data_IF_609946829884
#
_entry.id   IF_609946829884
#
_cell.length_a   1.000
_cell.length_b   1.000
_cell.length_c   1.000
_cell.angle_alpha   90.00
_cell.angle_beta   90.00
_cell.angle_gamma   90.00
#
_symmetry.space_group_name_H-M   'P 1'
#
loop_
_entity.id
_entity.type
_entity.pdbx_description
1 polymer ?
#
# COMPACT_ATOMS: atom_id res chain seq x y z
N UNK A 1 4.83 15.68 -10.05
CA UNK A 1 5.34 14.65 -10.94
C UNK A 1 4.09 14.03 -11.48
N UNK A 2 3.85 13.18 -12.64
CA UNK A 2 2.70 13.01 -12.99
C UNK A 2 2.19 12.09 -12.17
N UNK A 3 0.43 12.41 -12.57
CA UNK A 3 -0.47 11.35 -11.75
C UNK A 3 -0.56 10.16 -11.97
N UNK A 4 -0.32 8.78 -11.32
CA UNK A 4 -0.33 7.49 -11.97
C UNK A 4 -1.31 6.47 -11.09
N UNK A 5 -1.75 5.60 -12.46
CA UNK A 5 -3.21 4.79 -12.13
C UNK A 5 -2.28 3.30 -11.73
N UNK A 6 -3.12 3.31 -10.58
CA UNK A 6 -2.63 1.95 -9.72
C UNK A 6 -4.10 1.14 -8.64
N UNK A 7 -4.33 0.48 -10.16
CA UNK A 7 -5.92 -0.60 -9.59
C UNK A 7 -5.67 -1.69 -8.37
N UNK A 8 -6.74 -1.48 -7.33
CA UNK A 8 -6.36 -3.19 -6.45
C UNK A 8 -6.92 -3.96 -7.35
N UNK A 9 -6.38 -5.32 -7.55
CA UNK A 9 -7.10 -6.64 -7.40
C UNK A 9 -8.33 -7.36 -6.50
N UNK A 10 -8.42 -6.39 -5.64
CA UNK A 10 -9.24 -7.14 -4.76
C UNK A 10 -10.39 -7.42 -5.03
N UNK A 11 -11.15 -6.70 -6.24
CA UNK A 11 -12.28 -7.24 -6.96
C UNK A 11 -12.35 -8.11 -8.10
N UNK A 12 -10.90 -8.75 -8.92
CA UNK A 12 -10.30 -9.36 -9.69
C UNK A 12 -11.22 -10.97 -9.39
N UNK A 13 -11.07 -11.99 -10.24
CA UNK A 13 -11.64 -12.88 -10.13
C UNK A 13 -10.10 -13.69 -9.70
N UNK A 14 -10.23 -13.77 -8.52
CA UNK A 14 -8.35 -15.13 -7.91
C UNK A 14 -8.46 -15.89 -8.37
N UNK A 15 -9.35 -16.61 -9.13
CA UNK A 15 -8.91 -18.11 -10.17
C UNK A 15 -8.19 -17.84 -11.27
N UNK A 16 -7.87 -16.61 -11.88
CA UNK A 16 -7.84 -16.28 -12.74
C UNK A 16 -6.54 -14.85 -12.59
N UNK A 17 -5.86 -15.02 -11.63
CA UNK A 17 -5.39 -13.46 -10.90
C UNK A 17 -4.06 -13.26 -12.10
N UNK A 18 -3.79 -14.42 -12.42
CA UNK A 18 -2.68 -13.65 -13.44
C UNK A 18 -3.15 -13.46 -14.60
N UNK A 19 -4.09 -13.80 -15.49
CA UNK A 19 -4.65 -12.90 -16.23
C UNK A 19 -5.34 -11.73 -16.23
N UNK A 20 -5.65 -11.21 -15.06
CA UNK A 20 -6.22 -9.94 -14.24
C UNK A 20 -5.18 -9.32 -14.46
N UNK A 21 -3.92 -9.80 -14.00
CA UNK A 21 -2.94 -8.61 -13.91
C UNK A 21 -1.93 -8.22 -15.04
N UNK A 22 -1.81 -9.23 -16.15
CA UNK A 22 -1.68 -9.25 -17.21
C UNK A 22 -2.45 -7.76 -18.25
N UNK A 23 -3.99 -8.65 -18.46
CA UNK A 23 -4.71 -7.62 -18.52
C UNK A 23 -4.62 -5.98 -18.43
N UNK A 24 -4.37 -6.10 -16.96
CA UNK A 24 -3.77 -4.91 -16.50
C UNK A 24 -2.93 -3.78 -16.65
N UNK A 25 -1.62 -4.78 -16.78
CA UNK A 25 -0.71 -4.18 -17.56
C UNK A 25 -0.69 -4.02 -19.08
N UNK A 26 -1.66 -4.88 -20.14
CA UNK A 26 -1.55 -4.58 -21.27
C UNK A 26 -2.62 -3.13 -21.59
N UNK A 27 -3.54 -2.43 -20.31
CA UNK A 27 -4.49 -1.52 -20.44
C UNK A 27 -3.37 -0.20 -19.78
N UNK A 28 -1.94 -0.05 -19.36
CA UNK A 28 -0.88 0.57 -19.33
C UNK A 28 -1.20 1.43 -17.76
N UNK A 29 -1.27 0.53 -16.51
CA UNK A 29 -1.33 0.62 -15.70
C UNK A 29 0.18 1.05 -15.36
N UNK A 30 0.06 2.06 -13.97
CA UNK A 30 1.75 2.15 -13.47
C UNK A 30 1.91 1.71 -12.45
N UNK A 31 1.42 0.73 -12.11
CA UNK A 31 1.44 0.04 -10.72
C UNK A 31 0.17 -0.79 -10.30
N UNK A 32 0.20 -1.94 -10.04
CA UNK A 32 -0.98 -2.87 -9.43
C UNK A 32 -0.45 -2.86 -7.92
N UNK A 33 -1.57 -2.45 -7.36
CA UNK A 33 -2.22 -3.01 -5.82
C UNK A 33 -2.48 -4.52 -5.36
N UNK A 34 -2.08 -4.87 -4.36
CA UNK A 34 -2.74 -6.01 -3.65
C UNK A 34 -3.07 -5.61 -2.13
N UNK A 35 -4.25 -6.16 -1.84
CA UNK A 35 -5.14 -5.33 -0.63
C UNK A 35 -5.37 -6.98 0.02
N UNK A 36 -3.75 -6.94 1.17
CA UNK A 36 -3.52 -8.03 2.20
C UNK A 36 -4.35 -7.69 3.06
N UNK A 37 -5.35 -9.08 3.43
CA UNK A 37 -6.51 -8.64 4.75
C UNK A 37 -6.46 -10.25 5.82
N UNK A 38 -6.23 -10.06 7.03
CA UNK A 38 -5.96 -11.46 7.88
C UNK A 38 -7.21 -11.57 8.40
N UNK A 39 -8.51 -11.57 8.73
CA UNK A 39 -9.67 -11.29 9.15
C UNK A 39 -9.85 -10.47 10.73
N UNK A 40 -8.03 -9.87 10.94
CA UNK A 40 -8.11 -9.22 12.09
C UNK A 40 -7.95 -7.45 12.41
N UNK A 41 -7.28 -7.01 11.17
CA UNK A 41 -7.05 -5.65 11.18
C UNK A 41 -8.63 -5.08 10.48
N UNK A 42 -9.16 -6.32 9.90
CA UNK A 42 -10.67 -5.44 8.96
C UNK A 42 -11.30 -7.70 8.76
N UNK A 43 -12.52 -7.23 8.40
CA UNK A 43 -13.44 -8.23 8.59
C UNK A 43 -13.95 -9.25 7.40
N UNK A 44 -12.39 -8.99 6.92
CA UNK A 44 -12.04 -9.54 5.67
C UNK A 44 -10.83 -10.15 5.36
N UNK A 45 -10.75 -11.62 4.56
CA UNK A 45 -9.51 -12.24 4.85
C UNK A 45 -8.92 -12.26 3.25
N UNK A 46 -8.04 -12.28 2.57
CA UNK A 46 -7.45 -12.25 1.03
C UNK A 46 -6.85 -13.33 0.98
N UNK A 47 -5.36 -12.88 0.28
CA UNK A 47 -4.42 -13.38 -0.15
C UNK A 47 -3.17 -13.43 1.19
N UNK A 48 -2.33 -13.87 0.37
CA UNK A 48 -0.66 -13.92 0.79
C UNK A 48 0.58 -13.17 -0.03
N UNK A 49 1.60 -12.94 0.26
CA UNK A 49 2.35 -13.60 -0.78
C UNK A 49 3.00 -14.23 -1.72
N UNK A 50 2.47 -15.61 -1.55
CA UNK A 50 2.35 -16.23 -2.27
C UNK A 50 2.37 -16.19 -3.83
N UNK A 51 0.81 -15.73 -3.63
CA UNK A 51 -0.34 -15.44 -4.25
C UNK A 51 0.23 -14.20 -5.87
N UNK A 52 1.17 -12.94 -4.47
CA UNK A 52 1.72 -11.85 -5.33
C UNK A 52 3.05 -12.47 -6.10
N UNK A 53 3.53 -12.94 -5.59
CA UNK A 53 5.11 -14.05 -5.97
C UNK A 53 4.38 -14.77 -7.28
N UNK A 54 3.02 -15.40 -7.38
CA UNK A 54 2.99 -16.23 -8.51
C UNK A 54 2.27 -15.13 -9.58
N UNK A 55 2.38 -13.72 -9.38
CA UNK A 55 1.27 -13.14 -10.39
C UNK A 55 2.23 -12.34 -11.57
N UNK A 56 3.56 -11.92 -10.27
CA UNK A 56 5.07 -11.85 -11.36
C UNK A 56 5.48 -12.46 -12.50
N UNK A 57 4.93 -13.21 -13.01
CA UNK A 57 5.51 -14.09 -14.17
C UNK A 57 4.39 -13.88 -15.16
N UNK A 58 3.84 -13.46 -14.80
CA UNK A 58 2.53 -13.19 -15.98
C UNK A 58 2.63 -11.18 -16.05
N UNK A 59 3.41 -10.52 -15.10
CA UNK A 59 3.28 -9.26 -15.16
C UNK A 59 4.52 -8.74 -15.21
N UNK A 60 4.88 -7.70 -15.74
CA UNK A 60 6.19 -6.74 -15.22
C UNK A 60 6.17 -5.51 -14.88
N UNK A 61 4.80 -4.79 -14.40
CA UNK A 61 4.74 -3.57 -13.94
C UNK A 61 5.03 -3.91 -12.26
N UNK A 62 5.36 -2.49 -11.49
CA UNK A 62 5.40 -2.47 -10.26
C UNK A 62 4.23 -3.06 -9.55
N UNK A 63 4.71 -4.10 -8.32
CA UNK A 63 3.86 -4.02 -7.67
C UNK A 63 3.93 -3.58 -6.31
N UNK A 64 2.54 -3.29 -5.34
CA UNK A 64 2.79 -2.51 -3.95
C UNK A 64 1.52 -3.09 -3.39
N UNK A 65 1.42 -3.51 -2.10
CA UNK A 65 0.90 -4.46 -1.08
C UNK A 65 0.34 -3.39 -0.08
N UNK A 66 -1.10 -3.02 0.18
CA UNK A 66 -1.45 -2.45 1.03
C UNK A 66 -2.01 -3.66 2.58
N UNK A 67 -0.69 -3.68 3.41
CA UNK A 67 -0.90 -4.36 4.58
C UNK A 67 -2.14 -4.76 5.96
N UNK A 68 -3.90 -4.84 5.63
CA UNK A 68 -4.85 -4.60 6.38
C UNK A 68 -4.72 -5.81 7.30
N UNK A 69 -3.95 -6.17 8.06
CA UNK A 69 -2.96 -7.15 9.05
C UNK A 69 -2.58 -6.63 10.36
N UNK A 70 -3.04 -7.65 11.20
CA UNK A 70 -2.57 -7.33 12.68
C UNK A 70 -0.65 -6.60 13.14
N UNK A 71 -0.76 -6.14 14.14
CA UNK A 71 1.02 -5.94 14.02
C UNK A 71 1.80 -7.02 13.83
N UNK A 72 1.23 -8.42 14.57
CA UNK A 72 2.36 -9.46 14.09
C UNK A 72 2.30 -9.91 12.99
N UNK A 73 1.47 -9.99 12.20
CA UNK A 73 1.35 -10.71 10.91
C UNK A 73 2.02 -9.30 10.07
N UNK A 74 1.79 -8.14 10.17
CA UNK A 74 3.09 -7.29 10.14
C UNK A 74 4.26 -7.57 9.91
N UNK A 75 5.09 -7.79 11.03
CA UNK A 75 6.14 -8.01 11.78
C UNK A 75 7.18 -8.91 11.36
N UNK A 76 6.20 -10.37 11.15
CA UNK A 76 6.28 -11.48 11.26
C UNK A 76 6.65 -11.96 9.83
N UNK A 77 5.75 -11.39 8.85
CA UNK A 77 5.59 -11.62 7.19
C UNK A 77 6.13 -10.79 6.36
N UNK A 78 6.77 -9.52 7.00
CA UNK A 78 7.29 -8.02 6.11
C UNK A 78 8.43 -8.91 5.22
N UNK A 79 9.21 -8.88 5.88
CA UNK A 79 10.06 -9.92 4.28
C UNK A 79 9.36 -10.67 3.46
N UNK A 80 8.58 -11.49 3.41
CA UNK A 80 8.11 -12.04 2.15
C UNK A 80 6.99 -11.26 1.31
N UNK A 81 6.60 -10.20 1.60
CA UNK A 81 5.96 -8.89 1.00
C UNK A 81 6.66 -7.86 0.52
N UNK A 82 7.77 -7.18 1.16
CA UNK A 82 8.84 -6.74 0.49
C UNK A 82 9.60 -7.51 -0.95
N UNK A 83 9.88 -9.01 -0.55
CA UNK A 83 10.23 -9.71 -1.66
C UNK A 83 9.51 -10.16 -2.94
N UNK A 84 8.01 -10.00 -2.45
CA UNK A 84 6.94 -10.46 -3.81
C UNK A 84 6.44 -9.52 -3.92
N UNK A 85 6.76 -8.12 -4.11
CA UNK A 85 6.25 -7.04 -4.73
C UNK A 85 7.44 -6.60 -5.40
N UNK A 86 8.86 -6.83 -5.00
CA UNK A 86 9.86 -6.61 -5.80
C UNK A 86 9.76 -6.67 -6.76
N UNK A 87 10.39 -5.33 -7.98
CA UNK A 87 10.19 -5.25 -9.47
C UNK A 87 10.91 -6.51 -10.56
N UNK A 88 10.62 -7.07 -11.41
CA UNK A 88 11.14 -7.85 -12.48
C UNK A 88 12.91 -7.55 -12.70
N UNK A 89 13.09 -6.67 -12.22
CA UNK A 89 14.23 -5.78 -12.46
C UNK A 89 14.96 -5.41 -11.00
N UNK A 90 14.73 -6.01 -10.37
CA UNK A 90 14.78 -5.84 -8.89
C UNK A 90 14.64 -4.35 -8.08
N UNK A 91 13.61 -3.25 -9.04
CA UNK A 91 13.12 -2.46 -8.30
C UNK A 91 12.38 -2.62 -7.03
N UNK A 92 12.32 -1.19 -6.24
CA UNK A 92 11.62 -1.59 -4.85
C UNK A 92 10.39 -1.72 -5.17
N UNK A 93 9.29 -2.68 -4.22
CA UNK A 93 8.34 -3.10 -4.64
C UNK A 93 7.43 -2.17 -3.42
N UNK A 94 6.54 -1.23 -3.42
CA UNK A 94 6.02 -0.65 -2.21
C UNK A 94 5.17 -1.55 -1.20
N UNK A 95 5.69 -1.34 0.06
CA UNK A 95 4.86 -1.85 0.79
C UNK A 95 3.97 -1.17 1.98
N UNK A 96 2.79 -0.91 1.84
CA UNK A 96 2.28 0.22 2.91
C UNK A 96 1.62 -1.01 4.67
N UNK A 97 2.16 -0.20 5.43
CA UNK A 97 2.05 -0.36 6.63
C UNK A 97 1.05 0.34 7.24
N UNK A 98 -0.24 0.01 7.51
CA UNK A 98 -1.25 0.79 8.38
C UNK A 98 -0.87 1.47 9.56
N UNK A 99 -0.72 2.71 10.04
CA UNK A 99 -0.27 3.14 11.58
C UNK A 99 -1.09 2.54 12.62
N UNK A 100 -2.48 2.81 12.25
CA UNK A 100 -3.24 1.94 13.74
C UNK A 100 -2.98 0.62 13.96
N UNK A 101 -2.38 -0.62 12.58
CA UNK A 101 -2.12 -1.44 12.97
C UNK A 101 -0.40 -1.93 13.46
N UNK A 102 -0.11 -0.77 14.08
CA UNK A 102 1.43 -0.83 14.15
C UNK A 102 2.17 -0.02 14.93
N UNK A 103 2.06 -0.58 16.31
CA UNK A 103 2.39 0.31 17.22
C UNK A 103 3.91 0.93 17.64
N UNK A 104 4.86 -0.03 16.69
CA UNK A 104 6.17 0.57 16.35
C UNK A 104 6.68 0.95 14.89
N UNK A 105 6.16 1.67 14.70
CA UNK A 105 5.33 2.17 12.89
C UNK A 105 6.84 2.68 12.45
N UNK A 106 7.88 3.25 13.17
CA UNK A 106 8.84 3.92 12.85
C UNK A 106 9.98 2.89 12.57
N UNK A 107 10.03 1.52 13.15
CA UNK A 107 10.54 0.32 13.28
C UNK A 107 9.96 0.04 11.68
N UNK A 108 8.64 -0.79 11.55
CA UNK A 108 8.55 -1.34 10.39
C UNK A 108 8.76 -0.64 8.90
N UNK A 109 8.67 0.45 9.14
CA UNK A 109 8.94 1.12 7.79
C UNK A 109 10.46 1.13 7.57
N UNK A 110 11.30 1.45 8.92
CA UNK A 110 12.65 1.08 8.36
C UNK A 110 12.73 -0.23 8.25
N UNK A 111 12.74 -1.27 8.79
CA UNK A 111 12.74 -2.79 8.15
C UNK A 111 12.32 -2.69 6.96
N UNK A 112 11.55 -2.66 6.36
CA UNK A 112 10.69 -1.72 4.70
C UNK A 112 11.89 -2.13 3.94
N UNK A 113 12.63 -0.59 4.24
CA UNK A 113 13.75 -0.05 3.73
C UNK A 113 14.60 -0.93 3.83
N UNK A 114 15.63 -1.25 4.52
CA UNK A 114 16.27 -2.45 5.06
C UNK A 114 16.71 -3.72 4.36
N UNK A 115 15.11 -3.90 4.05
CA UNK A 115 14.64 -5.39 3.43
C UNK A 115 14.90 -5.22 1.58
N UNK A 116 15.17 -3.83 1.40
CA UNK A 116 15.39 -2.95 0.01
C UNK A 116 13.74 -2.87 -0.91
N UNK A 117 13.04 -2.58 -0.15
CA UNK A 117 11.47 -2.13 -0.42
C UNK A 117 11.61 -0.62 -0.20
N UNK A 118 10.30 -0.07 -0.92
CA UNK A 118 9.83 1.31 -0.73
C UNK A 118 8.95 1.01 0.44
N UNK A 119 9.04 2.01 1.35
CA UNK A 119 8.30 2.05 2.79
C UNK A 119 6.70 2.97 2.50
N UNK A 120 5.62 3.00 3.14
CA UNK A 120 4.44 3.51 2.38
C UNK A 120 3.60 3.64 3.72
N UNK A 121 3.10 4.54 4.56
CA UNK A 121 2.06 4.39 5.07
C UNK A 121 0.43 5.02 5.16
N UNK A 122 -0.34 4.06 5.32
CA UNK A 122 -1.85 3.73 5.62
C UNK A 122 -2.52 4.45 6.62
N UNK A 123 -3.42 5.50 6.27
CA UNK A 123 -4.21 6.31 7.20
C UNK A 123 -5.88 5.60 7.47
N UNK A 124 -6.36 5.54 8.38
CA UNK A 124 -7.90 5.20 7.84
C UNK A 124 -8.78 6.54 7.98
N UNK A 125 -9.80 6.63 7.22
CA UNK A 125 -10.72 7.98 7.55
C UNK A 125 -10.57 8.33 8.72
N UNK A 126 -10.76 7.86 10.14
CA UNK A 126 -10.88 8.53 11.14
C UNK A 126 -9.61 8.88 12.19
N UNK A 127 -8.55 8.21 11.27
CA UNK A 127 -7.17 8.48 12.10
C UNK A 127 -6.48 9.82 11.74
N UNK A 128 -6.28 11.01 12.16
CA UNK A 128 -5.39 12.09 11.74
C UNK A 128 -3.81 12.16 11.06
N UNK A 129 -3.69 12.94 10.63
CA UNK A 129 -2.58 13.31 9.83
C UNK A 129 -0.73 13.31 11.14
N UNK A 130 -1.45 14.01 12.41
CA UNK A 130 -0.65 14.08 13.55
C UNK A 130 -0.06 12.73 13.62
N UNK A 131 -0.92 11.50 13.43
CA UNK A 131 -0.49 10.17 14.04
C UNK A 131 1.14 9.84 13.15
N UNK A 132 1.46 10.50 12.08
CA UNK A 132 2.11 9.93 11.01
C UNK A 132 3.71 10.77 11.06
N UNK A 133 3.04 12.27 11.52
CA UNK A 133 3.63 13.76 11.10
C UNK A 133 5.09 13.75 11.58
N UNK A 134 5.73 13.09 12.74
CA UNK A 134 7.19 12.49 12.92
C UNK A 134 7.87 11.24 11.89
N UNK A 135 7.01 10.52 11.56
CA UNK A 135 7.80 9.91 10.49
C UNK A 135 7.72 9.84 9.02
N UNK A 136 7.23 11.04 8.69
CA UNK A 136 7.49 11.26 7.04
C UNK A 136 8.64 11.70 6.42
N UNK A 137 9.39 11.76 6.99
CA UNK A 137 11.24 11.47 6.29
C UNK A 137 11.27 9.84 5.92
N UNK A 138 10.58 9.04 6.30
CA UNK A 138 10.95 7.63 6.59
C UNK A 138 10.24 6.77 5.32
N UNK A 139 8.91 7.70 4.51
CA UNK A 139 8.20 7.06 3.55
C UNK A 139 8.53 7.46 2.54
N UNK A 140 8.10 6.99 1.54
CA UNK A 140 8.26 7.08 0.25
C UNK A 140 6.74 8.02 -0.34
N UNK A 141 5.77 7.22 0.25
CA UNK A 141 4.27 7.39 0.12
C UNK A 141 3.45 7.71 1.07
N UNK A 142 2.64 8.42 0.96
CA UNK A 142 1.36 7.91 2.36
C UNK A 142 -0.07 8.18 1.34
N UNK A 143 -0.77 6.71 1.99
CA UNK A 143 -1.42 6.29 1.44
C UNK A 143 -3.29 7.06 2.51
N UNK A 144 -3.88 7.91 1.49
CA UNK A 144 -5.02 8.32 2.26
C UNK A 144 -6.25 7.47 2.00
N UNK A 145 -6.65 6.71 3.25
CA UNK A 145 -7.93 5.92 2.75
C UNK A 145 -9.63 6.97 2.59
N UNK A 146 -10.06 7.25 1.64
CA UNK A 146 -10.80 7.58 1.29
C UNK A 146 -12.24 6.74 1.33
N UNK A 147 -12.02 5.51 1.78
CA UNK A 147 -13.20 4.36 2.29
C UNK A 147 -12.53 3.96 3.14
N UNK A 148 -13.46 3.23 4.31
CA UNK A 148 -13.16 2.27 5.12
C UNK A 148 -12.71 0.78 5.00
N UNK A 149 -11.15 0.34 5.30
CA UNK A 149 -10.43 -0.51 4.84
C UNK A 149 -11.57 -1.74 4.71
N UNK A 150 -11.20 -2.95 3.97
CA UNK A 150 -11.87 -4.27 4.04
C UNK A 150 -12.73 -4.71 3.12
N UNK A 151 -13.49 -3.57 2.25
CA UNK A 151 -14.20 -4.56 1.21
C UNK A 151 -13.87 -3.18 0.11
N UNK A 152 -14.25 -3.57 -1.19
CA UNK A 152 -14.26 -2.66 -2.54
C UNK A 152 -15.92 -2.12 -2.74
N UNK A 153 -15.60 -1.47 -3.41
CA UNK A 153 -17.15 -0.69 -4.19
C UNK A 153 -18.21 0.17 -3.23
N UNK A 154 -17.62 1.10 -1.92
CA UNK A 154 -17.91 1.82 -1.34
C UNK A 154 -17.69 3.29 -1.51
N UNK A 155 -18.57 3.88 -1.51
CA UNK A 155 -18.74 5.58 -1.72
C UNK A 155 -17.27 6.16 -1.11
N UNK A 156 -17.06 7.08 -1.77
CA UNK A 156 -16.23 8.15 -1.21
C UNK A 156 -16.27 9.05 0.09
N UNK A 157 -15.31 8.98 0.74
CA UNK A 157 -15.49 10.16 1.97
C UNK A 157 -15.20 11.41 1.80
N UNK A 158 -16.10 11.96 1.61
CA UNK A 158 -15.43 13.82 0.89
C UNK A 158 -14.82 14.62 1.55
N UNK A 159 -14.50 14.30 3.40
CA UNK A 159 -14.18 14.63 4.27
C UNK A 159 -12.08 14.83 4.09
N UNK A 160 -12.51 13.07 3.49
CA UNK A 160 -10.45 12.87 3.35
C UNK A 160 -9.77 14.27 2.43
N UNK A 161 -10.63 14.95 1.44
CA UNK A 161 -9.79 16.18 0.69
C UNK A 161 -9.54 16.99 1.80
N UNK A 162 -9.63 17.47 3.51
CA UNK A 162 -9.08 18.12 4.07
C UNK A 162 -7.61 17.38 4.54
N UNK A 163 -8.22 15.76 4.82
CA UNK A 163 -6.83 15.51 5.07
C UNK A 163 -5.65 15.77 4.00
N UNK A 164 -5.88 15.08 3.01
CA UNK A 164 -5.10 15.58 1.86
C UNK A 164 -4.19 16.59 1.42
N UNK A 165 -5.40 17.68 1.45
CA UNK A 165 -4.67 18.85 1.78
C UNK A 165 -3.82 19.02 2.70
N UNK A 166 -4.05 18.58 4.03
CA UNK A 166 -3.14 18.94 5.05
C UNK A 166 -1.66 18.42 4.75
N UNK A 167 -1.62 17.33 4.44
CA UNK A 167 -0.20 16.26 4.22
C UNK A 167 0.25 17.14 3.00
N UNK A 168 -0.47 17.37 1.81
CA UNK A 168 0.59 17.79 0.89
C UNK A 168 0.95 19.48 1.71
N UNK A 169 0.25 19.91 2.03
CA UNK A 169 0.83 21.68 2.31
C UNK A 169 2.07 20.98 3.33
N UNK A 170 2.32 20.19 4.18
CA UNK A 170 3.04 19.73 5.22
C UNK A 170 4.25 19.05 4.45
N UNK A 171 4.17 18.33 3.32
CA UNK A 171 5.42 17.68 2.21
C UNK A 171 6.35 18.91 1.64
N UNK A 172 5.04 20.18 0.87
CA UNK A 172 5.85 21.09 0.55
C UNK A 172 6.70 22.05 1.48
N UNK A 173 6.09 22.20 2.69
CA UNK A 173 6.71 23.18 3.84
C UNK A 173 7.78 22.51 4.19
N UNK A 174 8.10 21.17 4.09
CA UNK A 174 8.99 20.27 4.92
C UNK A 174 10.16 20.13 3.71
N UNK A 175 9.87 20.60 1.79
CA UNK A 175 10.29 20.14 0.75
C UNK A 175 10.67 18.79 1.35
N UNK A 176 9.76 17.35 1.34
CA UNK A 176 9.40 15.70 1.35
C UNK A 176 9.82 15.43 0.48
N UNK A 177 10.19 14.35 -0.21
CA UNK A 177 9.81 13.68 -1.41
C UNK A 177 8.76 12.26 -1.39
N UNK A 178 7.61 12.90 -1.10
CA UNK A 178 6.40 11.85 -0.57
C UNK A 178 5.88 12.35 -1.35
N UNK A 179 5.30 10.95 -2.13
CA UNK A 179 3.81 11.03 -2.90
C UNK A 179 2.45 10.96 -2.15
N UNK A 180 1.60 11.27 -2.67
CA UNK A 180 0.21 10.82 -1.94
C UNK A 180 -0.99 10.29 -2.40
N UNK A 181 -1.10 8.86 -2.14
CA UNK A 181 -1.55 8.20 -2.86
C UNK A 181 -3.72 7.92 -2.12
N UNK A 182 -4.75 7.87 -3.09
CA UNK A 182 -6.32 7.88 -2.56
C UNK A 182 -6.68 6.80 -3.16
#
# INVERSE_FOLDING_TARGET
RPIQIIPSVLPADWANMGECVKELEEAGVDRIQFDVMDGNFVPNLTFGPEMITACRKYCSVPFETQLMVSQYNCETMLESYVKATKGANGEPGVVIAHAEANIHLHRVLGRIRDLGGSPSVALNPHTPFEMIKNIMDMVDHVLVMTVNPGFGGQAYIPTMLNKIRKIRNFIIEKNLNVDIEV
#
